data_IF_594287274963
#
_entry.id   IF_594287274963
#
_cell.length_a   1.000
_cell.length_b   1.000
_cell.length_c   1.000
_cell.angle_alpha   90.00
_cell.angle_beta   90.00
_cell.angle_gamma   90.00
#
_symmetry.space_group_name_H-M   'P 1'
#
loop_
_entity.id
_entity.type
_entity.pdbx_description
1 polymer ?
#
# COMPACT_ATOMS: atom_id res chain seq x y z
N UNK A 1 21.45 59.86 -18.78
CA UNK A 1 22.38 60.87 -18.76
C UNK A 1 23.63 60.23 -17.69
N UNK A 2 24.43 59.63 -18.56
CA UNK A 2 25.74 59.13 -17.53
C UNK A 2 26.23 60.72 -16.73
N UNK A 3 26.13 60.17 -15.38
CA UNK A 3 26.53 61.17 -14.15
C UNK A 3 27.79 61.59 -14.19
N UNK A 4 28.26 62.63 -14.70
CA UNK A 4 30.00 63.64 -14.58
C UNK A 4 30.25 63.37 -13.52
N UNK A 5 31.10 62.30 -13.10
CA UNK A 5 32.09 62.55 -11.91
C UNK A 5 32.97 63.51 -11.74
N UNK A 6 32.61 63.96 -10.90
CA UNK A 6 33.86 64.79 -9.86
C UNK A 6 34.67 64.04 -9.53
N UNK A 7 35.89 64.48 -9.49
CA UNK A 7 37.19 63.92 -8.55
C UNK A 7 36.53 62.86 -7.30
N UNK A 8 36.96 61.60 -7.33
CA UNK A 8 36.47 61.06 -6.28
C UNK A 8 37.82 61.16 -5.27
N UNK A 9 37.22 60.79 -4.24
CA UNK A 9 38.16 60.59 -2.76
C UNK A 9 39.04 59.37 -3.14
N UNK A 10 40.89 59.30 -3.67
CA UNK A 10 41.19 58.09 -3.40
C UNK A 10 42.18 57.93 -2.47
N UNK A 11 42.49 56.94 -2.13
CA UNK A 11 43.32 56.38 -1.04
C UNK A 11 44.49 56.33 -1.77
N UNK A 12 45.79 57.08 -1.46
CA UNK A 12 47.30 57.31 -2.17
C UNK A 12 48.27 56.00 -1.57
N UNK A 13 48.48 55.22 -2.39
CA UNK A 13 49.45 54.01 -2.59
C UNK A 13 50.80 54.76 -2.66
N UNK A 14 51.87 54.21 -1.97
CA UNK A 14 53.15 54.83 -1.78
C UNK A 14 53.95 54.20 -2.62
N UNK A 15 53.87 53.27 -3.45
CA UNK A 15 54.51 52.62 -4.65
C UNK A 15 54.15 53.03 -6.36
N UNK A 16 55.39 52.75 -6.90
CA UNK A 16 55.33 53.14 -8.26
C UNK A 16 54.42 52.85 -9.56
N UNK A 17 53.37 52.22 -9.18
CA UNK A 17 52.13 51.81 -9.76
C UNK A 17 50.97 52.65 -9.08
N UNK A 18 50.76 53.98 -9.97
CA UNK A 18 49.59 54.51 -9.35
C UNK A 18 48.17 53.88 -9.74
N UNK A 19 47.58 52.76 -8.78
CA UNK A 19 46.46 52.48 -8.90
C UNK A 19 45.69 53.41 -8.21
N UNK A 20 44.80 54.05 -8.38
CA UNK A 20 43.73 54.67 -7.79
C UNK A 20 42.68 54.03 -7.83
N UNK A 21 42.13 53.03 -6.65
CA UNK A 21 41.06 52.70 -6.08
C UNK A 21 39.91 53.80 -5.14
N UNK A 22 38.70 53.47 -5.71
CA UNK A 22 37.99 54.47 -5.24
C UNK A 22 37.67 54.19 -3.50
N UNK A 23 37.71 55.62 -2.72
CA UNK A 23 37.60 55.07 -1.52
C UNK A 23 36.23 54.78 -1.28
N UNK A 24 35.79 53.74 -0.23
CA UNK A 24 34.36 53.57 -0.08
C UNK A 24 33.61 54.28 1.33
N UNK A 25 32.60 54.50 1.47
CA UNK A 25 31.93 54.18 2.97
C UNK A 25 31.63 53.08 3.70
N UNK A 26 31.40 52.80 4.95
CA UNK A 26 31.27 51.53 5.63
C UNK A 26 29.89 50.72 4.71
N UNK A 27 28.85 51.38 3.80
CA UNK A 27 27.98 50.78 3.33
C UNK A 27 28.30 50.67 2.03
N UNK A 28 29.84 50.61 2.08
CA UNK A 28 30.42 49.90 0.23
C UNK A 28 30.21 51.68 -0.80
N UNK A 29 29.61 52.71 -0.08
CA UNK A 29 29.53 53.41 -1.38
C UNK A 29 30.83 54.45 -1.55
N UNK A 30 30.76 54.66 -2.72
CA UNK A 30 32.04 55.33 -3.33
C UNK A 30 31.97 57.04 -2.61
N UNK A 31 32.55 57.26 -1.70
CA UNK A 31 32.89 58.75 -1.80
C UNK A 31 32.86 59.63 -2.60
N UNK A 32 32.29 60.66 -2.91
CA UNK A 32 32.98 61.37 -3.58
C UNK A 32 33.39 62.95 -3.16
N UNK A 33 34.07 64.07 -4.09
CA UNK A 33 34.25 65.46 -3.28
C UNK A 33 33.26 66.55 -3.65
N UNK A 34 32.14 66.28 -4.18
CA UNK A 34 31.13 66.94 -4.20
C UNK A 34 30.12 66.19 -3.60
N UNK A 35 28.95 67.15 -3.37
CA UNK A 35 27.71 66.30 -2.26
C UNK A 35 26.49 65.94 -3.46
N UNK A 36 26.22 66.44 -4.45
CA UNK A 36 26.11 66.11 -5.69
C UNK A 36 26.52 64.77 -6.20
N UNK A 37 27.97 64.28 -6.51
CA UNK A 37 28.27 63.07 -7.14
C UNK A 37 28.11 62.17 -5.55
N UNK A 38 27.94 62.59 -4.79
CA UNK A 38 27.39 61.62 -3.67
C UNK A 38 26.41 60.89 -3.88
N UNK A 39 25.37 61.91 -3.68
CA UNK A 39 23.88 61.94 -3.82
C UNK A 39 23.73 60.76 -5.34
N UNK A 40 24.57 61.16 -5.98
CA UNK A 40 24.38 60.48 -7.32
C UNK A 40 24.84 58.89 -7.04
N UNK A 41 25.85 58.48 -6.39
CA UNK A 41 26.44 57.68 -6.37
C UNK A 41 25.54 56.44 -5.23
N UNK A 42 24.80 57.49 -4.15
CA UNK A 42 23.53 56.94 -3.28
C UNK A 42 22.83 56.79 -4.29
N UNK A 43 21.65 57.29 -5.24
CA UNK A 43 20.95 56.96 -5.87
C UNK A 43 21.28 55.00 -6.51
N UNK A 44 22.72 55.22 -7.37
CA UNK A 44 22.90 54.47 -7.90
C UNK A 44 22.97 53.06 -7.49
N UNK A 45 23.27 53.02 -5.78
CA UNK A 45 23.39 52.18 -5.26
C UNK A 45 22.02 51.57 -4.84
N UNK A 46 20.88 52.16 -4.14
CA UNK A 46 19.69 52.09 -4.06
C UNK A 46 19.06 51.29 -5.46
N UNK A 47 19.66 51.86 -6.72
CA UNK A 47 18.99 51.41 -7.93
C UNK A 47 19.36 49.86 -7.98
N UNK A 48 20.57 49.69 -8.47
CA UNK A 48 21.06 48.34 -7.84
C UNK A 48 20.62 47.57 -6.96
N UNK A 49 20.74 47.89 -6.13
CA UNK A 49 20.04 47.24 -4.68
C UNK A 49 18.53 46.88 -5.14
N UNK A 50 17.87 47.33 -5.92
CA UNK A 50 16.41 47.00 -6.16
C UNK A 50 16.32 46.12 -7.16
N UNK A 51 17.16 46.43 -8.31
CA UNK A 51 17.49 45.47 -9.45
C UNK A 51 17.89 44.03 -8.97
N UNK A 52 18.76 44.06 -8.01
CA UNK A 52 19.64 42.79 -7.54
C UNK A 52 18.04 42.01 -7.00
N UNK A 53 17.36 42.38 -5.99
CA UNK A 53 16.10 42.40 -5.28
C UNK A 53 15.16 41.64 -6.60
N UNK A 54 15.14 42.25 -7.25
CA UNK A 54 14.03 42.19 -8.59
C UNK A 54 14.60 40.86 -9.42
N UNK A 55 16.06 40.68 -9.71
CA UNK A 55 16.39 39.50 -9.71
C UNK A 55 16.45 38.39 -8.99
N UNK A 56 16.65 38.42 -7.87
CA UNK A 56 16.53 37.04 -6.62
C UNK A 56 15.00 36.97 -6.57
N UNK A 57 14.31 37.50 -6.62
CA UNK A 57 12.97 37.67 -6.63
C UNK A 57 12.39 36.87 -8.00
N UNK A 58 12.87 36.99 -9.22
CA UNK A 58 13.13 36.60 -10.14
C UNK A 58 13.19 35.20 -10.47
N UNK A 59 13.70 34.73 -9.63
CA UNK A 59 14.72 33.32 -9.47
C UNK A 59 13.70 32.14 -8.55
N UNK A 60 13.19 32.72 -7.55
CA UNK A 60 12.18 32.54 -6.63
C UNK A 60 10.54 32.01 -7.80
N UNK A 61 10.41 33.43 -8.01
CA UNK A 61 9.05 33.33 -8.93
C UNK A 61 8.94 31.94 -9.38
N UNK A 62 10.09 31.62 -10.26
CA UNK A 62 10.19 31.28 -11.62
C UNK A 62 10.90 29.21 -10.84
N UNK A 63 10.82 29.25 -10.11
CA UNK A 63 10.85 27.89 -9.30
C UNK A 63 9.99 27.44 -8.64
N UNK A 64 9.04 28.29 -8.24
CA UNK A 64 7.38 28.40 -7.49
C UNK A 64 6.67 28.22 -8.75
N UNK A 65 6.89 29.07 -9.82
CA UNK A 65 6.13 28.88 -10.85
C UNK A 65 5.98 27.71 -11.35
N UNK A 66 7.10 26.77 -11.80
CA UNK A 66 7.55 25.32 -12.12
C UNK A 66 7.04 24.67 -11.10
N UNK A 67 7.31 24.35 -9.74
CA UNK A 67 6.62 24.00 -9.27
C UNK A 67 4.73 23.57 -8.87
N UNK A 68 3.88 24.64 -9.46
CA UNK A 68 3.02 24.91 -10.00
C UNK A 68 2.60 24.34 -10.72
N UNK A 69 3.38 24.28 -11.56
CA UNK A 69 3.19 23.74 -13.16
C UNK A 69 3.24 22.31 -13.19
N UNK A 70 4.21 21.97 -13.01
CA UNK A 70 4.41 20.44 -12.14
C UNK A 70 3.37 19.84 -11.52
N UNK A 71 2.80 20.80 -10.34
CA UNK A 71 1.66 20.58 -9.30
C UNK A 71 0.12 20.31 -10.59
N UNK A 72 0.09 21.57 -11.44
CA UNK A 72 -0.96 21.37 -12.30
C UNK A 72 -1.29 20.18 -13.14
N UNK A 73 0.36 19.88 -13.55
CA UNK A 73 0.24 18.61 -14.87
C UNK A 73 0.10 17.09 -13.97
N UNK A 74 0.74 17.05 -13.06
CA UNK A 74 0.22 15.55 -12.10
C UNK A 74 -1.10 15.80 -11.45
N UNK A 75 -1.91 17.00 -11.43
CA UNK A 75 -3.16 16.92 -11.02
C UNK A 75 -4.62 16.43 -12.15
N UNK A 76 -3.72 16.49 -13.97
CA UNK A 76 -4.84 16.49 -14.53
C UNK A 76 -4.48 14.52 -15.27
N UNK A 77 -3.52 14.18 -14.20
CA UNK A 77 -3.48 12.92 -14.75
C UNK A 77 -4.48 12.14 -14.13
N UNK A 78 -4.49 10.84 -15.09
CA UNK A 78 -5.59 10.05 -14.94
C UNK A 78 -5.27 8.83 -13.53
N UNK A 79 -6.16 9.22 -12.67
CA UNK A 79 -6.17 8.47 -11.18
C UNK A 79 -6.61 7.22 -11.73
N UNK A 80 -7.16 6.52 -13.56
CA UNK A 80 -7.38 4.98 -13.07
C UNK A 80 -6.34 4.64 -13.67
N UNK A 81 -5.10 4.94 -14.80
CA UNK A 81 -4.37 4.96 -15.08
C UNK A 81 -3.07 4.18 -14.16
N UNK A 82 -3.16 5.41 -13.13
CA UNK A 82 -2.17 5.26 -11.91
C UNK A 82 -2.59 4.16 -11.15
N UNK A 83 -3.73 4.10 -10.73
CA UNK A 83 -4.13 2.97 -9.85
C UNK A 83 -3.77 1.68 -10.96
N UNK A 84 -3.80 1.02 -11.92
CA UNK A 84 -3.49 0.04 -12.90
C UNK A 84 -2.29 -0.41 -12.77
N UNK A 85 -1.61 0.68 -12.90
CA UNK A 85 0.21 0.96 -12.23
C UNK A 85 0.56 0.36 -11.18
N UNK A 86 -0.24 1.22 -10.41
CA UNK A 86 0.33 0.37 -8.71
C UNK A 86 -0.31 -1.14 -8.71
N UNK A 87 -1.12 -1.49 -9.40
CA UNK A 87 -1.83 -2.99 -9.55
C UNK A 87 -0.60 -3.86 -9.98
N UNK A 88 -0.06 -3.53 -11.39
CA UNK A 88 0.97 -4.13 -11.85
C UNK A 88 2.49 -4.43 -11.37
N UNK A 89 2.81 -2.95 -10.33
CA UNK A 89 3.57 -3.28 -9.61
C UNK A 89 3.69 -3.93 -8.42
N UNK A 90 2.64 -4.04 -8.29
CA UNK A 90 2.14 -4.69 -6.90
C UNK A 90 2.10 -6.39 -7.13
N UNK A 91 1.69 -6.38 -8.80
CA UNK A 91 1.10 -7.97 -8.76
C UNK A 91 2.71 -9.14 -8.89
N UNK A 92 3.86 -8.39 -9.02
CA UNK A 92 5.42 -8.68 -8.92
C UNK A 92 5.84 -9.17 -7.30
N UNK A 93 5.64 -8.55 -6.37
CA UNK A 93 5.62 -8.72 -4.93
C UNK A 93 4.21 -9.26 -4.44
N UNK A 94 3.20 -9.18 -4.66
CA UNK A 94 2.17 -9.47 -3.80
C UNK A 94 1.77 -11.09 -3.63
N UNK A 95 0.86 -11.53 -3.40
CA UNK A 95 -0.20 -12.54 -3.66
C UNK A 95 -1.11 -12.27 -4.51
N UNK A 96 -1.43 -13.42 -5.43
CA UNK A 96 -2.80 -13.37 -6.39
C UNK A 96 -4.15 -13.06 -5.54
N UNK A 97 -4.30 -12.74 -4.20
CA UNK A 97 -5.63 -12.80 -4.01
C UNK A 97 -5.71 -11.48 -3.71
N UNK A 98 -4.64 -10.77 -3.26
CA UNK A 98 -4.17 -9.30 -2.61
C UNK A 98 -4.33 -8.35 -4.11
N UNK A 99 -3.68 -9.38 -5.31
CA UNK A 99 -4.06 -8.50 -6.76
C UNK A 99 -5.31 -8.38 -7.30
N UNK A 100 -5.85 -9.16 -6.98
CA UNK A 100 -7.05 -9.31 -7.52
C UNK A 100 -8.12 -8.74 -6.40
N UNK A 101 -7.95 -8.34 -5.24
CA UNK A 101 -9.06 -7.42 -4.72
C UNK A 101 -8.23 -6.06 -5.16
N UNK A 102 -7.15 -5.68 -5.04
CA UNK A 102 -6.99 -4.35 -5.88
C UNK A 102 -7.60 -4.30 -7.11
N UNK A 103 -7.79 -4.88 -7.85
CA UNK A 103 -8.00 -4.99 -9.93
C UNK A 103 -9.87 -4.88 -9.22
N UNK A 104 -10.10 -5.14 -8.73
CA UNK A 104 -11.68 -5.51 -8.08
C UNK A 104 -12.23 -3.78 -7.58
N UNK A 105 -11.04 -3.57 -6.59
CA UNK A 105 -11.84 -2.10 -6.43
C UNK A 105 -11.30 -1.35 -7.49
N UNK A 106 -10.43 -0.96 -8.05
CA UNK A 106 -10.30 -0.40 -9.17
C UNK A 106 -11.35 -0.59 -10.32
N UNK A 107 -11.99 -1.61 -10.87
CA UNK A 107 -13.22 -1.75 -11.75
C UNK A 107 -14.23 -1.76 -11.02
N UNK A 108 -14.73 -1.67 -9.43
CA UNK A 108 -15.57 -0.24 -8.99
C UNK A 108 -15.77 1.00 -9.25
N UNK A 109 -14.32 1.35 -8.85
CA UNK A 109 -14.35 2.76 -9.18
C UNK A 109 -14.45 3.42 -10.49
N UNK A 110 -13.82 2.45 -11.77
CA UNK A 110 -14.77 3.01 -12.92
C UNK A 110 -15.91 2.81 -12.90
N UNK A 111 -17.03 1.96 -12.62
CA UNK A 111 -18.16 1.78 -12.31
C UNK A 111 -18.71 2.78 -11.72
N UNK A 112 -18.51 3.30 -10.49
CA UNK A 112 -18.93 4.42 -9.92
C UNK A 112 -18.82 5.91 -10.53
N UNK A 113 -17.18 5.81 -11.29
CA UNK A 113 -17.14 7.05 -11.95
C UNK A 113 -17.70 7.39 -13.61
N UNK A 114 -18.58 6.36 -13.74
CA UNK A 114 -19.07 5.91 -15.11
C UNK A 114 -18.10 6.61 -15.95
N UNK A 115 -16.86 5.79 -15.62
CA UNK A 115 -15.81 6.45 -17.07
C UNK A 115 -14.63 5.91 -16.52
N UNK A 116 -14.01 5.38 -17.87
CA UNK A 116 -12.03 4.61 -17.50
C UNK A 116 -11.07 6.03 -17.23
N UNK A 117 -11.65 7.13 -17.62
CA UNK A 117 -10.78 8.26 -17.29
C UNK A 117 -11.49 8.93 -16.24
N UNK A 118 -10.15 9.70 -15.10
CA UNK A 118 -10.54 10.30 -14.11
C UNK A 118 -9.28 10.89 -13.61
N UNK A 119 -9.25 12.23 -13.64
CA UNK A 119 -8.26 13.36 -13.07
C UNK A 119 -8.07 13.22 -11.63
N UNK A 120 -6.86 13.35 -11.22
CA UNK A 120 -6.66 13.69 -9.81
C UNK A 120 -7.12 14.83 -9.09
N UNK A 121 -7.14 15.57 -10.12
CA UNK A 121 -8.39 17.12 -9.69
C UNK A 121 -9.37 16.65 -9.22
N UNK A 122 -10.18 15.85 -9.79
CA UNK A 122 -11.92 15.95 -9.26
C UNK A 122 -11.67 14.96 -8.23
N UNK A 123 -10.80 14.75 -7.39
CA UNK A 123 -10.56 13.56 -5.75
C UNK A 123 -10.33 14.76 -4.68
N UNK A 124 -11.79 14.61 -4.49
CA UNK A 124 -12.26 15.40 -3.00
C UNK A 124 -12.97 14.69 -2.18
N UNK A 125 -12.38 15.08 -0.91
CA UNK A 125 -13.47 14.70 0.34
C UNK A 125 -15.12 13.75 -0.07
N UNK A 126 -15.51 14.76 -0.44
CA UNK A 126 -17.10 14.43 -0.80
C UNK A 126 -16.88 13.04 -1.90
N UNK A 127 -15.96 13.04 -3.29
CA UNK A 127 -16.16 11.96 -3.85
C UNK A 127 -15.45 10.52 -2.94
N UNK A 128 -14.74 10.73 -2.12
CA UNK A 128 -14.42 9.31 -1.42
C UNK A 128 -15.30 9.42 -0.34
N UNK A 129 -16.68 9.99 -0.10
CA UNK A 129 -17.13 9.44 1.16
C UNK A 129 -18.37 8.93 0.36
N UNK A 130 -18.60 10.02 -0.93
CA UNK A 130 -19.85 8.82 -2.45
C UNK A 130 -19.25 7.62 -2.50
N UNK A 131 -18.36 7.52 -2.80
CA UNK A 131 -17.43 6.06 -3.41
C UNK A 131 -17.86 4.99 -2.12
N UNK A 132 -17.42 5.70 -0.89
CA UNK A 132 -17.51 4.48 0.44
C UNK A 132 -18.67 4.48 0.91
N UNK A 133 -19.89 5.28 0.30
CA UNK A 133 -21.69 5.14 0.43
C UNK A 133 -21.95 3.88 -1.34
N UNK A 134 -21.01 3.82 -1.78
CA UNK A 134 -21.72 3.13 -3.01
C UNK A 134 -20.32 1.73 -2.93
N UNK A 135 -19.71 1.46 -2.48
CA UNK A 135 -19.49 0.49 -1.84
C UNK A 135 -19.88 -0.43 -0.77
N UNK A 136 -20.73 0.78 -0.21
CA UNK A 136 -21.79 -0.49 0.89
C UNK A 136 -23.29 -1.41 0.28
N UNK A 137 -23.39 -0.41 -1.06
CA UNK A 137 -24.48 -1.17 -1.97
C UNK A 137 -23.91 -1.78 -3.29
N UNK A 138 -22.85 -2.04 -3.25
CA UNK A 138 -22.14 -2.75 -4.74
C UNK A 138 -22.38 -4.17 -5.18
N UNK A 139 -22.57 -4.39 -5.92
CA UNK A 139 -22.91 -5.64 -6.50
C UNK A 139 -21.91 -6.63 -6.59
N UNK A 140 -22.23 -7.98 -6.16
CA UNK A 140 -21.58 -9.11 -5.82
C UNK A 140 -20.56 -9.20 -7.17
N UNK A 141 -19.63 -10.01 -7.70
CA UNK A 141 -19.04 -10.33 -8.76
C UNK A 141 -19.36 -11.73 -9.07
N UNK A 142 -19.46 -11.55 -10.61
CA UNK A 142 -19.81 -13.26 -11.10
C UNK A 142 -21.35 -13.26 -10.90
N UNK A 143 -21.67 -14.35 -11.24
CA UNK A 143 -23.49 -14.91 -10.62
C UNK A 143 -23.83 -15.16 -9.67
N UNK A 144 -23.02 -13.79 -8.59
CA UNK A 144 -23.57 -14.25 -7.15
C UNK A 144 -24.76 -13.20 -7.11
N UNK A 145 -25.88 -13.35 -6.95
CA UNK A 145 -26.99 -12.63 -6.74
C UNK A 145 -26.65 -11.65 -5.39
N UNK A 146 -27.12 -10.39 -5.59
CA UNK A 146 -26.57 -9.40 -4.01
C UNK A 146 -25.92 -8.52 -3.86
N UNK A 147 -25.68 -7.84 -3.10
CA UNK A 147 -24.09 -6.47 -2.71
C UNK A 147 -22.88 -7.50 -1.53
N UNK A 148 -22.34 -6.86 -2.01
CA UNK A 148 -21.03 -7.32 -0.86
C UNK A 148 -21.20 -7.16 0.40
N UNK A 149 -20.49 -7.88 1.16
CA UNK A 149 -21.16 -7.53 2.57
C UNK A 149 -20.08 -6.40 3.26
N UNK A 150 -20.55 -5.55 3.96
CA UNK A 150 -20.27 -4.48 4.89
C UNK A 150 -18.58 -4.76 5.09
N UNK A 151 -18.46 -6.31 5.18
CA UNK A 151 -16.59 -6.47 5.86
C UNK A 151 -15.81 -6.18 4.28
N UNK A 152 -16.32 -6.92 3.58
CA UNK A 152 -15.82 -6.47 2.11
C UNK A 152 -16.07 -5.17 1.54
N UNK A 153 -16.92 -4.32 1.90
CA UNK A 153 -16.46 -3.09 1.13
C UNK A 153 -15.63 -2.04 2.46
N UNK A 154 -15.37 -2.88 3.39
CA UNK A 154 -14.46 -2.00 4.47
C UNK A 154 -12.90 -2.22 4.11
N UNK A 155 -12.82 -3.70 3.67
CA UNK A 155 -11.51 -4.04 2.60
C UNK A 155 -10.85 -3.31 1.43
N UNK A 156 -12.24 -3.26 0.86
CA UNK A 156 -12.13 -2.68 -0.54
C UNK A 156 -11.56 -0.98 -0.40
N UNK A 157 -12.71 -0.26 0.88
CA UNK A 157 -12.29 0.74 0.81
C UNK A 157 -10.82 1.32 1.67
N UNK A 158 -10.52 0.19 2.56
CA UNK A 158 -9.28 0.40 2.81
C UNK A 158 -8.22 0.02 1.84
N UNK A 159 -8.23 -0.43 0.91
CA UNK A 159 -7.66 -0.82 -0.68
C UNK A 159 -7.26 0.59 -1.09
N UNK A 160 -8.43 1.53 -1.47
CA UNK A 160 -8.70 2.37 -2.18
C UNK A 160 -8.06 3.56 -1.03
N UNK A 161 -8.39 3.90 -0.06
CA UNK A 161 -7.51 4.80 1.19
C UNK A 161 -5.71 4.21 0.84
N UNK A 162 -5.47 2.74 0.18
CA UNK A 162 -4.05 2.71 0.36
C UNK A 162 -3.29 3.63 -1.01
N UNK A 163 -4.19 3.83 -1.75
CA UNK A 163 -4.01 4.32 -3.33
C UNK A 163 -4.16 5.79 -2.80
N UNK A 164 -4.81 6.10 -2.55
CA UNK A 164 -4.81 7.56 -2.40
C UNK A 164 -3.51 8.12 -1.31
N UNK A 165 -3.04 7.02 -0.27
CA UNK A 165 -1.83 7.40 0.65
C UNK A 165 -0.82 7.64 -0.91
N UNK A 166 -0.53 6.76 -1.17
CA UNK A 166 0.36 6.53 -2.22
C UNK A 166 0.69 7.40 -3.34
N UNK A 167 -0.51 7.83 -3.79
CA UNK A 167 -1.01 8.92 -4.72
C UNK A 167 -0.39 10.72 -3.94
N UNK A 168 -0.39 10.33 -3.02
CA UNK A 168 0.26 11.67 -1.96
C UNK A 168 1.65 11.59 -1.57
N UNK A 169 2.15 10.55 -1.12
CA UNK A 169 3.13 10.16 -1.34
C UNK A 169 4.51 10.50 -2.80
N UNK A 170 3.35 9.82 -3.91
CA UNK A 170 3.81 10.32 -5.03
C UNK A 170 3.91 11.76 -5.92
N UNK A 171 3.58 12.78 -4.88
CA UNK A 171 3.54 14.30 -4.84
C UNK A 171 1.74 14.25 -6.12
N UNK A 172 0.98 13.79 -6.84
CA UNK A 172 -0.27 14.02 -7.01
C UNK A 172 -1.84 14.09 -6.19
N UNK A 173 -1.09 14.00 -4.96
CA UNK A 173 -1.93 15.01 -4.45
C UNK A 173 -1.65 15.84 -3.34
N UNK A 174 -1.89 16.95 -3.39
CA UNK A 174 -1.54 18.02 -2.47
C UNK A 174 -1.82 17.66 -1.10
N UNK A 175 -2.60 16.79 -0.23
CA UNK A 175 -3.35 16.47 0.83
C UNK A 175 -3.46 15.08 0.86
N UNK A 176 -2.77 14.44 2.08
CA UNK A 176 -3.58 13.25 2.32
C UNK A 176 -4.95 13.15 2.73
N UNK A 177 -5.63 12.63 1.53
CA UNK A 177 -6.90 13.07 1.78
C UNK A 177 -7.54 11.24 2.75
N UNK A 178 -6.55 10.34 2.36
CA UNK A 178 -6.83 8.89 2.91
C UNK A 178 -6.59 9.31 4.52
N UNK A 179 -5.87 9.79 5.49
CA UNK A 179 -6.00 10.09 6.88
C UNK A 179 -7.24 11.04 7.04
N UNK A 180 -7.78 11.92 6.29
CA UNK A 180 -9.05 12.63 6.92
C UNK A 180 -10.33 11.48 6.42
N UNK A 181 -10.25 10.66 5.80
CA UNK A 181 -11.58 10.16 5.73
C UNK A 181 -11.36 8.69 6.80
N UNK A 182 -12.69 8.72 7.38
CA UNK A 182 -13.11 7.68 8.24
C UNK A 182 -13.41 6.19 7.27
N UNK A 183 -12.92 5.08 8.24
CA UNK A 183 -12.69 4.21 7.65
C UNK A 183 -14.30 3.63 7.75
N UNK A 184 -14.52 2.15 7.04
CA UNK A 184 -16.10 1.77 7.37
C UNK A 184 -15.90 0.29 8.39
N UNK A 185 -16.70 0.62 9.26
CA UNK A 185 -16.54 -0.33 10.96
C UNK A 185 -17.01 -1.55 10.19
N UNK A 186 -15.95 -2.49 10.60
CA UNK A 186 -16.69 -3.56 10.22
C UNK A 186 -17.21 -4.77 11.22
N UNK A 187 -17.88 -5.38 10.89
CA UNK A 187 -18.71 -6.19 12.07
C UNK A 187 -18.50 -7.59 12.04
N UNK A 188 -18.54 -7.93 13.77
CA UNK A 188 -17.63 -8.72 14.25
C UNK A 188 -18.45 -10.20 13.60
N UNK A 189 -18.30 -11.21 13.24
CA UNK A 189 -19.02 -12.47 12.11
C UNK A 189 -18.34 -13.74 13.28
N UNK A 190 -19.92 -14.04 13.93
CA UNK A 190 -19.15 -15.35 15.02
C UNK A 190 -19.35 -15.97 13.63
N UNK A 191 -17.92 -17.04 14.07
CA UNK A 191 -17.35 -18.58 13.17
C UNK A 191 -18.22 -19.41 14.12
N UNK A 192 -18.92 -20.39 13.11
CA UNK A 192 -19.34 -21.93 13.72
C UNK A 192 -18.36 -22.64 13.54
N UNK A 193 -18.26 -23.49 15.05
CA UNK A 193 -17.34 -24.32 15.43
C UNK A 193 -17.62 -25.73 15.61
N UNK A 194 -17.11 -26.96 15.43
CA UNK A 194 -17.94 -27.97 15.39
C UNK A 194 -17.42 -28.27 17.64
N UNK A 195 -18.26 -29.11 17.73
CA UNK A 195 -18.31 -29.92 19.26
C UNK A 195 -17.20 -31.16 18.99
N UNK A 196 -16.68 -31.79 19.99
CA UNK A 196 -16.41 -32.94 19.87
C UNK A 196 -16.69 -33.81 19.91
N UNK A 197 -18.15 -33.95 19.99
CA UNK A 197 -19.65 -35.05 19.81
C UNK A 197 -19.33 -34.97 18.21
N UNK A 198 -19.82 -33.65 17.71
CA UNK A 198 -19.60 -33.52 15.87
C UNK A 198 -18.29 -33.97 15.19
N UNK A 199 -17.33 -33.35 16.07
CA UNK A 199 -15.86 -34.40 15.32
C UNK A 199 -16.06 -35.95 15.25
N UNK A 200 -16.49 -36.56 16.14
CA UNK A 200 -16.21 -38.07 16.52
C UNK A 200 -17.38 -38.30 15.59
N UNK A 201 -19.02 -37.65 15.00
CA UNK A 201 -19.69 -38.12 13.65
C UNK A 201 -18.62 -38.64 12.67
N UNK A 202 -18.03 -37.14 12.34
CA UNK A 202 -17.56 -36.74 10.86
C UNK A 202 -16.30 -37.93 10.78
N UNK A 203 -15.29 -38.04 12.32
CA UNK A 203 -14.82 -39.33 12.33
C UNK A 203 -15.27 -40.96 11.44
N UNK A 204 -16.84 -41.32 11.83
CA UNK A 204 -17.21 -42.11 11.87
C UNK A 204 -18.10 -42.46 10.32
N UNK A 205 -17.89 -40.87 9.83
CA UNK A 205 -18.60 -41.56 8.56
C UNK A 205 -18.14 -40.71 7.45
N UNK A 206 -18.30 -41.85 6.26
CA UNK A 206 -17.43 -42.03 4.85
C UNK A 206 -17.69 -40.56 4.16
N UNK A 207 -16.36 -40.13 3.65
CA UNK A 207 -16.29 -39.27 2.68
C UNK A 207 -15.71 -39.57 1.52
N UNK A 208 -16.43 -39.47 0.08
CA UNK A 208 -16.05 -39.82 -0.98
C UNK A 208 -14.76 -39.19 -1.31
N UNK A 209 -13.85 -38.18 -0.57
CA UNK A 209 -12.79 -38.00 -0.89
C UNK A 209 -11.81 -38.53 0.43
N UNK A 210 -11.10 -39.77 0.70
CA UNK A 210 -10.54 -39.97 1.92
C UNK A 210 -9.67 -38.65 2.01
N UNK A 211 -8.52 -38.58 0.93
CA UNK A 211 -7.69 -37.16 1.16
C UNK A 211 -8.46 -36.00 1.92
N UNK A 212 -9.75 -35.73 1.51
CA UNK A 212 -10.47 -34.35 2.29
C UNK A 212 -10.29 -34.41 3.50
N UNK A 213 -11.10 -35.91 3.88
CA UNK A 213 -11.23 -36.32 5.17
C UNK A 213 -9.53 -36.54 6.13
N UNK A 214 -9.01 -36.95 5.90
CA UNK A 214 -7.37 -36.89 6.59
C UNK A 214 -6.70 -35.47 7.17
N UNK A 215 -6.74 -34.72 5.42
CA UNK A 215 -6.42 -33.27 5.72
C UNK A 215 -7.50 -32.65 6.48
N UNK A 216 -8.68 -32.64 6.54
CA UNK A 216 -9.36 -31.78 7.48
C UNK A 216 -9.02 -32.23 8.82
N UNK A 217 -9.42 -33.49 9.28
CA UNK A 217 -8.81 -34.26 10.63
C UNK A 217 -7.38 -33.77 11.23
N UNK A 218 -6.54 -33.74 10.28
CA UNK A 218 -5.23 -33.60 10.58
C UNK A 218 -5.47 -32.26 11.08
N UNK A 219 -6.14 -30.84 10.13
CA UNK A 219 -5.86 -29.35 10.29
C UNK A 219 -6.78 -29.47 11.82
N UNK A 220 -8.20 -30.01 11.92
CA UNK A 220 -9.07 -30.42 13.27
C UNK A 220 -7.60 -30.23 14.48
N UNK A 221 -7.08 -31.50 14.53
CA UNK A 221 -6.04 -31.61 15.59
C UNK A 221 -4.92 -30.34 15.54
N UNK A 222 -4.58 -30.32 14.63
CA UNK A 222 -3.36 -29.61 14.37
C UNK A 222 -3.57 -27.96 14.77
N UNK A 223 -4.77 -27.72 13.96
CA UNK A 223 -5.07 -26.16 14.03
C UNK A 223 -4.17 -25.35 12.60
N UNK A 224 -3.57 -26.33 12.29
CA UNK A 224 -3.15 -25.72 10.16
C UNK A 224 -4.22 -25.70 9.66
N UNK A 225 -3.58 -24.21 8.72
CA UNK A 225 -4.68 -24.04 8.10
C UNK A 225 -4.16 -24.97 6.82
N UNK A 226 -5.24 -25.14 6.21
CA UNK A 226 -5.56 -25.62 4.49
C UNK A 226 -4.13 -25.27 3.47
N UNK A 227 -3.71 -23.99 3.68
CA UNK A 227 -2.68 -24.33 2.52
C UNK A 227 -1.23 -24.65 3.29
N UNK A 228 -1.06 -24.70 4.49
CA UNK A 228 0.24 -25.40 5.60
C UNK A 228 -0.39 -26.84 4.90
N UNK A 229 -1.26 -27.39 5.37
CA UNK A 229 -1.36 -29.32 5.43
C UNK A 229 -1.19 -29.12 4.36
N UNK A 230 -1.91 -28.63 3.40
CA UNK A 230 -1.15 -29.39 1.61
C UNK A 230 0.22 -29.09 1.04
N UNK A 231 0.87 -28.43 1.55
CA UNK A 231 2.37 -27.76 1.67
C UNK A 231 3.19 -28.60 2.34
N UNK A 232 1.98 -29.32 3.85
CA UNK A 232 3.62 -30.33 4.23
C UNK A 232 4.03 -31.05 3.68
N UNK A 233 5.48 -31.19 4.18
CA UNK A 233 6.34 -32.14 3.69
C UNK A 233 6.70 -33.30 4.91
N UNK A 234 7.26 -34.58 4.47
CA UNK A 234 7.48 -35.39 5.36
C UNK A 234 8.90 -35.14 6.56
N UNK A 235 9.99 -34.15 5.82
CA UNK A 235 10.66 -33.69 6.36
C UNK A 235 10.76 -32.37 7.49
N UNK A 236 9.43 -32.09 7.55
CA UNK A 236 8.86 -31.25 8.46
C UNK A 236 8.35 -32.55 9.68
N UNK A 237 7.95 -33.10 9.71
CA UNK A 237 7.61 -34.25 10.68
C UNK A 237 8.59 -35.12 11.03
N UNK A 238 8.46 -34.55 12.23
CA UNK A 238 9.26 -35.24 13.27
C UNK A 238 9.31 -36.35 14.67
N UNK A 239 9.73 -37.44 14.71
CA UNK A 239 9.52 -38.34 15.99
C UNK A 239 10.88 -38.20 16.72
N UNK A 240 10.37 -38.16 17.99
CA UNK A 240 11.63 -37.91 18.85
C UNK A 240 10.92 -39.07 20.28
N UNK A 241 11.74 -40.11 20.13
CA UNK A 241 11.10 -41.16 21.13
C UNK A 241 10.08 -41.07 20.50
N UNK A 242 8.57 -41.17 21.99
CA UNK A 242 7.25 -41.34 21.41
C UNK A 242 6.45 -40.69 21.27
N UNK A 243 7.17 -38.96 20.63
CA UNK A 243 6.68 -37.90 20.70
C UNK A 243 6.85 -37.59 19.49
N UNK A 244 5.78 -36.96 18.85
CA UNK A 244 5.52 -36.29 17.52
C UNK A 244 5.78 -35.19 17.59
N UNK A 245 6.51 -34.03 16.26
CA UNK A 245 6.39 -32.48 16.27
C UNK A 245 6.76 -32.57 14.98
N UNK A 246 6.03 -30.95 14.27
CA UNK A 246 6.14 -30.58 13.63
C UNK A 246 7.04 -29.18 13.33
N UNK A 247 7.86 -29.06 12.08
CA UNK A 247 8.58 -27.98 12.19
C UNK A 247 8.53 -27.36 10.72
N UNK A 248 7.95 -26.42 10.67
CA UNK A 248 7.48 -26.14 9.52
C UNK A 248 7.46 -24.16 9.23
N UNK A 249 7.20 -23.84 7.97
CA UNK A 249 7.11 -22.52 7.89
C UNK A 249 5.93 -22.03 7.05
N UNK A 250 4.97 -21.56 7.82
CA UNK A 250 4.13 -21.13 7.41
C UNK A 250 4.22 -20.54 6.29
N UNK A 251 3.06 -20.91 5.18
CA UNK A 251 2.65 -19.88 4.19
C UNK A 251 2.79 -18.78 4.59
N UNK A 252 1.32 -18.27 4.93
CA UNK A 252 1.07 -16.83 4.69
C UNK A 252 1.58 -15.60 5.47
N UNK A 253 2.28 -16.24 6.64
CA UNK A 253 3.10 -15.01 7.85
C UNK A 253 4.66 -15.43 7.65
N UNK A 254 4.91 -16.86 7.01
CA UNK A 254 6.48 -16.95 6.94
C UNK A 254 7.48 -17.15 8.44
N UNK A 255 6.20 -16.84 9.40
CA UNK A 255 6.95 -17.67 10.72
C UNK A 255 7.36 -19.29 10.67
N UNK A 256 8.37 -19.78 11.20
CA UNK A 256 8.88 -21.04 11.57
C UNK A 256 8.23 -21.05 13.18
N UNK A 257 7.31 -22.48 12.78
CA UNK A 257 6.80 -23.03 13.93
C UNK A 257 7.20 -24.57 14.43
N UNK A 258 7.61 -24.62 15.31
CA UNK A 258 8.17 -25.86 15.69
C UNK A 258 6.45 -26.45 16.89
N UNK A 259 5.94 -27.30 17.00
CA UNK A 259 4.52 -28.07 17.88
C UNK A 259 4.50 -29.06 17.67
N UNK A 260 4.19 -29.70 18.89
CA UNK A 260 4.16 -31.06 19.62
C UNK A 260 2.72 -31.41 18.54
N UNK A 261 2.79 -32.33 18.31
CA UNK A 261 1.22 -33.12 17.34
C UNK A 261 0.79 -34.47 18.08
N UNK A 262 -0.22 -35.12 17.93
CA UNK A 262 -0.61 -36.00 18.87
C UNK A 262 -0.44 -37.26 18.08
N UNK A 263 -0.09 -38.58 18.27
CA UNK A 263 -0.13 -39.58 17.96
C UNK A 263 -1.51 -39.66 16.90
N UNK A 264 -2.27 -39.61 16.93
CA UNK A 264 -3.83 -39.43 16.20
C UNK A 264 -3.61 -38.68 14.82
N UNK A 265 -2.94 -37.30 14.99
CA UNK A 265 -2.80 -36.68 14.38
C UNK A 265 -1.62 -37.07 13.07
N UNK A 266 -0.42 -37.51 14.05
CA UNK A 266 0.85 -38.12 13.12
C UNK A 266 0.02 -39.28 12.25
N UNK A 267 -0.41 -40.47 12.66
CA UNK A 267 -1.47 -41.97 11.92
C UNK A 267 -1.94 -41.25 10.87
N UNK A 268 -2.83 -39.78 10.65
CA UNK A 268 -3.77 -39.44 9.68
C UNK A 268 -2.54 -39.20 7.80
N UNK A 269 -1.36 -38.91 8.78
CA UNK A 269 -0.59 -39.01 7.97
C UNK A 269 -0.02 -39.95 6.69
N UNK A 270 -0.40 -41.43 7.44
CA UNK A 270 0.33 -42.47 6.75
C UNK A 270 1.39 -43.07 6.82
N UNK A 271 1.58 -43.65 5.85
CA UNK A 271 3.13 -44.00 5.63
C UNK A 271 4.09 -42.93 6.03
N UNK A 272 5.60 -42.95 6.02
CA UNK A 272 6.55 -41.77 5.75
C UNK A 272 6.95 -42.35 4.37
N UNK A 273 7.25 -41.47 4.40
CA UNK A 273 8.39 -40.87 2.31
C UNK A 273 9.28 -40.58 2.55
N UNK A 274 9.59 -40.22 0.94
CA UNK A 274 10.64 -39.19 1.30
C UNK A 274 10.70 -37.88 1.88
N UNK A 275 11.93 -37.29 2.61
CA UNK A 275 11.64 -35.93 3.44
C UNK A 275 10.94 -35.02 2.35
N UNK A 276 11.62 -34.89 0.95
CA UNK A 276 10.83 -33.70 -0.11
C UNK A 276 9.34 -34.09 -0.56
N UNK A 277 9.46 -35.31 -0.68
CA UNK A 277 7.52 -35.69 -0.27
C UNK A 277 6.27 -34.41 -0.13
N UNK A 278 5.29 -34.57 -0.60
CA UNK A 278 4.22 -33.76 0.32
C UNK A 278 3.56 -35.11 1.18
N UNK A 279 2.88 -34.84 2.01
CA UNK A 279 2.18 -35.44 3.22
C UNK A 279 1.10 -35.85 2.25
N UNK A 280 0.30 -35.09 2.18
CA UNK A 280 -1.56 -35.11 1.56
C UNK A 280 -0.90 -34.50 0.35
N UNK A 281 -0.10 -35.50 -0.94
CA UNK A 281 -0.13 -34.86 -2.11
C UNK A 281 -0.93 -34.86 -3.25
N UNK A 282 -2.29 -35.44 -2.88
CA UNK A 282 -3.56 -35.35 -3.49
C UNK A 282 -4.70 -34.24 -3.09
N UNK A 283 -4.31 -33.91 -1.73
CA UNK A 283 -4.81 -32.59 -1.17
C UNK A 283 -5.43 -31.03 -2.27
N UNK A 284 -6.42 -31.74 -3.13
CA UNK A 284 -6.74 -30.22 -4.04
C UNK A 284 -6.84 -28.99 -3.48
N UNK A 285 -6.87 -27.73 -4.13
CA UNK A 285 -6.85 -26.46 -3.80
C UNK A 285 -8.56 -26.37 -2.85
N UNK A 286 -8.35 -25.28 -1.63
CA UNK A 286 -9.30 -25.32 -1.26
C UNK A 286 -11.09 -24.48 -2.11
N UNK A 287 -10.72 -23.78 -2.72
CA UNK A 287 -12.03 -23.90 -3.95
C UNK A 287 -12.69 -24.92 -4.71
N UNK A 288 -11.52 -26.23 -4.61
CA UNK A 288 -12.35 -27.49 -4.96
C UNK A 288 -12.47 -28.51 -3.83
N UNK A 289 -12.08 -28.26 -2.87
CA UNK A 289 -12.36 -28.97 -1.25
C UNK A 289 -13.60 -28.75 -1.20
N UNK A 290 -14.30 -27.31 -1.16
CA UNK A 290 -15.41 -26.90 -0.67
C UNK A 290 -16.78 -27.65 -0.42
N UNK A 291 -17.60 -28.29 -1.91
CA UNK A 291 -18.38 -28.93 -2.01
C UNK A 291 -18.13 -30.28 -1.36
N UNK A 292 -17.05 -31.02 -1.46
CA UNK A 292 -16.98 -32.45 -0.62
C UNK A 292 -17.04 -32.08 0.55
N UNK A 293 -16.44 -31.37 1.11
CA UNK A 293 -16.22 -31.03 2.22
C UNK A 293 -17.64 -30.86 3.17
N UNK A 294 -18.26 -30.06 2.45
CA UNK A 294 -19.84 -29.39 2.58
C UNK A 294 -20.79 -30.60 2.45
N UNK A 295 -20.42 -31.85 1.50
CA UNK A 295 -21.21 -33.16 1.48
C UNK A 295 -21.10 -33.97 2.82
N UNK A 296 -19.63 -34.32 3.28
CA UNK A 296 -19.05 -34.88 4.20
C UNK A 296 -20.24 -34.63 5.65
N UNK A 297 -19.66 -33.04 6.02
CA UNK A 297 -20.40 -32.56 7.10
C UNK A 297 -21.60 -32.95 7.18
N UNK A 298 -22.73 -32.56 6.13
CA UNK A 298 -23.80 -32.87 5.70
C UNK A 298 -24.34 -34.29 5.83
N UNK A 299 -23.60 -35.03 5.53
CA UNK A 299 -23.91 -36.66 5.52
C UNK A 299 -23.46 -37.10 7.14
N UNK A 300 -22.57 -36.60 7.94
CA UNK A 300 -22.30 -36.48 9.40
C UNK A 300 -23.57 -36.17 10.21
N UNK A 301 -24.57 -35.46 10.01
CA UNK A 301 -26.21 -35.10 10.02
C UNK A 301 -25.84 -33.88 10.96
N UNK A 302 -24.25 -32.92 10.43
CA UNK A 302 -24.14 -31.24 11.00
C UNK A 302 -24.71 -30.45 9.62
N UNK A 303 -25.90 -29.33 9.64
CA UNK A 303 -26.65 -28.97 8.80
C UNK A 303 -25.94 -27.50 9.11
N UNK A 304 -25.05 -27.42 9.71
CA UNK A 304 -24.29 -25.50 10.28
C UNK A 304 -23.43 -25.61 8.49
N UNK A 305 -23.12 -24.39 8.67
CA UNK A 305 -21.97 -24.00 8.04
C UNK A 305 -20.50 -24.01 8.41
N UNK A 306 -20.28 -25.20 8.09
CA UNK A 306 -18.65 -25.30 8.10
C UNK A 306 -17.76 -25.42 7.62
N UNK A 307 -16.85 -24.98 7.20
CA UNK A 307 -15.60 -24.52 6.84
C UNK A 307 -14.52 -25.08 7.20
N UNK A 308 -13.29 -25.32 6.42
CA UNK A 308 -11.56 -25.74 6.62
C UNK A 308 -11.64 -24.70 7.64
N UNK A 309 -11.50 -23.69 8.24
CA UNK A 309 -11.16 -22.93 8.68
C UNK A 309 -11.99 -22.98 10.14
#
# INVERSE_FOLDING_TARGET
>A
TTPIWDKTRTARTTETKKTYKPKRDANGIIQCRSTADQEVCIYADNVRKLRQREFDNQALFTDRENELAEQQEKSNCNFIEYFEQLIQKRQKKSSRSATINWTRVCKLFKVFAKSDTFAFSQINMKLIEDFKNFLLEAPRDGNKKGDITQNTASNYFSTFKTVLKQAFVDGYLTIDLSAKTKRIRKLDTRRETLTLEEINLLVNTECDKPIIKQGALFSLLTGLRHCDVKKLRWGELQKIGDKYRLNFTQQKTKGVEYMPISEQAYKLCGEPKQPEQLVFADLPDITKISPSLKKWIKAAGIHRNITFH
#
